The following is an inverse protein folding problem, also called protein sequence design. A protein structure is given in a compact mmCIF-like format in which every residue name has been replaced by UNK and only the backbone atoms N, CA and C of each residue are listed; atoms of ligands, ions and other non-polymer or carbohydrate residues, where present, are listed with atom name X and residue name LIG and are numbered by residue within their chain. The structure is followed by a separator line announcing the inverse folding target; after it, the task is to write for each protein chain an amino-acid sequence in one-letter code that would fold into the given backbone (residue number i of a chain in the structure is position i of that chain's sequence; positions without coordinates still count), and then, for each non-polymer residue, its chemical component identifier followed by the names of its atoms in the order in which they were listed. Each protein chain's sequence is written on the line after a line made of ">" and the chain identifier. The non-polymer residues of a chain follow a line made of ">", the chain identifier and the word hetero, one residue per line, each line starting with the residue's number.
data_IF_617355701359
#
_entry.id   IF_617355701359
#
_cell.length_a   1.000
_cell.length_b   1.000
_cell.length_c   1.000
_cell.angle_alpha   90.00
_cell.angle_beta   90.00
_cell.angle_gamma   90.00
#
_symmetry.space_group_name_H-M   'P 1'
#
loop_
_entity.id
_entity.type
_entity.pdbx_description
1 polymer ?
#
# COMPACT_ATOMS: atom_id res chain seq x y z
N UNK A 1 -15.17 -24.45 -4.53
CA UNK A 1 -14.54 -23.32 -4.85
C UNK A 1 -13.62 -22.73 -5.29
N UNK A 2 -13.15 -22.62 -6.66
CA UNK A 2 -11.59 -22.07 -7.29
C UNK A 2 -11.24 -21.22 -6.21
N UNK A 3 -9.49 -21.19 -6.21
CA UNK A 3 -8.61 -21.01 -4.62
C UNK A 3 -8.41 -19.35 -5.22
N UNK A 4 -8.80 -18.95 -6.67
CA UNK A 4 -8.69 -17.15 -7.08
C UNK A 4 -9.71 -16.49 -6.57
N UNK A 5 -10.96 -17.00 -6.51
CA UNK A 5 -12.50 -16.64 -6.28
C UNK A 5 -12.37 -16.39 -4.31
N UNK A 6 -12.19 -17.25 -3.88
CA UNK A 6 -11.36 -17.00 -2.77
C UNK A 6 -10.51 -16.49 -2.19
N UNK A 7 -9.55 -15.98 -2.80
CA UNK A 7 -9.07 -14.87 -2.65
C UNK A 7 -9.62 -13.51 -2.74
N UNK A 8 -9.92 -13.64 -3.74
CA UNK A 8 -11.57 -12.23 -4.51
C UNK A 8 -12.13 -11.80 -2.99
N UNK A 9 -12.59 -13.20 -2.88
CA UNK A 9 -13.89 -12.94 -1.25
C UNK A 9 -13.13 -12.35 -0.25
N UNK A 10 -11.93 -13.21 0.17
CA UNK A 10 -11.14 -12.61 0.91
C UNK A 10 -10.46 -11.26 1.08
N UNK A 11 -10.09 -10.25 -0.01
CA UNK A 11 -9.78 -9.39 -0.60
C UNK A 11 -11.40 -8.33 -0.67
N UNK A 12 -12.46 -8.69 -1.09
CA UNK A 12 -13.36 -7.98 -0.44
C UNK A 12 -13.29 -7.51 1.07
N UNK A 13 -13.67 -8.94 2.10
CA UNK A 13 -13.55 -8.72 3.49
C UNK A 13 -12.58 -8.10 4.11
N UNK A 14 -11.08 -8.32 3.13
CA UNK A 14 -10.16 -6.94 3.87
C UNK A 14 -10.14 -6.08 3.64
N UNK A 15 -10.47 -5.51 1.95
CA UNK A 15 -10.93 -4.10 1.87
C UNK A 15 -11.64 -3.13 2.54
N UNK A 16 -12.82 -3.68 3.17
CA UNK A 16 -13.61 -2.96 3.76
C UNK A 16 -13.65 -2.96 5.28
N UNK A 17 -12.56 -3.82 5.73
CA UNK A 17 -11.67 -3.55 7.16
C UNK A 17 -10.63 -2.72 7.18
N UNK A 18 -9.96 -2.08 5.97
CA UNK A 18 -8.20 -2.21 5.69
C UNK A 18 -8.21 -1.06 6.96
N UNK A 19 -8.88 -0.53 7.28
CA UNK A 19 -8.54 0.55 8.27
C UNK A 19 -8.02 -0.16 9.95
N UNK A 20 -8.47 -1.30 10.08
CA UNK A 20 -7.82 -1.98 11.06
C UNK A 20 -7.06 -2.57 11.39
N UNK A 21 -6.30 -2.47 10.06
CA UNK A 21 -4.55 -3.00 9.92
C UNK A 21 -3.78 -3.08 11.14
N UNK A 22 -3.65 -1.73 11.27
CA UNK A 22 -2.95 -1.11 12.24
C UNK A 22 -3.33 -1.74 13.71
N UNK A 23 -4.35 -1.78 13.77
CA UNK A 23 -4.82 -2.70 15.50
C UNK A 23 -4.17 -4.09 15.20
N UNK A 24 -4.10 -4.89 14.58
CA UNK A 24 -3.28 -5.89 14.34
C UNK A 24 -2.00 -6.28 14.70
N UNK A 25 -1.05 -5.16 14.36
CA UNK A 25 0.17 -5.10 14.40
C UNK A 25 0.38 -4.43 16.47
N UNK A 26 -1.04 -3.96 16.87
CA UNK A 26 -0.57 -3.29 17.69
C UNK A 26 -0.23 -3.81 19.22
N UNK A 27 -0.34 -5.41 19.24
CA UNK A 27 0.45 -5.93 20.63
C UNK A 27 1.59 -5.77 20.10
N UNK A 28 2.28 -6.58 19.21
CA UNK A 28 3.76 -7.09 18.22
C UNK A 28 4.03 -5.48 18.43
N UNK A 29 3.59 -4.39 18.18
CA UNK A 29 4.47 -2.93 17.96
C UNK A 29 4.46 -2.61 19.74
N UNK A 30 3.99 -2.69 20.83
CA UNK A 30 3.69 -2.71 21.97
C UNK A 30 5.24 -3.69 22.63
N UNK A 31 5.19 -4.96 22.01
CA UNK A 31 6.57 -5.62 22.72
C UNK A 31 7.44 -5.48 21.94
N UNK A 32 7.45 -5.10 20.80
CA UNK A 32 9.05 -3.86 20.01
C UNK A 32 9.20 -2.79 20.64
N UNK A 33 8.42 -2.05 21.63
CA UNK A 33 8.95 -0.79 22.03
C UNK A 33 9.29 -1.26 23.40
N UNK A 34 8.72 -2.13 24.13
CA UNK A 34 9.12 -2.73 25.48
C UNK A 34 10.83 -3.41 25.25
N UNK A 35 11.07 -4.00 24.29
CA UNK A 35 12.61 -4.51 23.99
C UNK A 35 13.42 -3.45 23.12
N UNK A 36 12.89 -2.18 23.27
CA UNK A 36 13.76 -1.03 22.39
C UNK A 36 14.42 -0.80 23.17
N UNK A 37 14.15 -0.29 24.41
CA UNK A 37 15.00 -0.19 25.67
C UNK A 37 16.47 -0.51 25.70
N UNK A 38 16.52 -1.73 25.17
CA UNK A 38 17.62 -2.65 25.31
C UNK A 38 18.58 -1.82 24.02
N UNK A 39 17.90 -1.18 22.97
CA UNK A 39 19.13 -0.85 21.76
C UNK A 39 19.85 0.91 22.44
N UNK A 40 21.27 0.14 21.89
CA UNK A 40 22.09 1.17 21.97
C UNK A 40 21.54 2.73 21.44
N UNK A 41 21.27 3.96 22.56
CA UNK A 41 20.66 5.61 21.82
C UNK A 41 21.08 5.70 20.41
N UNK A 42 22.85 5.61 20.22
CA UNK A 42 23.14 6.09 19.22
C UNK A 42 22.70 5.36 17.94
N UNK A 43 22.77 3.79 17.79
CA UNK A 43 21.55 3.22 17.08
C UNK A 43 20.22 3.34 16.89
N UNK A 44 19.56 3.56 17.66
CA UNK A 44 18.08 3.74 17.42
C UNK A 44 17.83 5.43 17.02
N UNK A 45 18.71 6.30 17.12
CA UNK A 45 18.71 7.68 16.59
C UNK A 45 18.62 7.19 15.51
N UNK A 46 19.86 6.38 14.45
CA UNK A 46 19.69 6.06 13.23
C UNK A 46 18.95 5.60 12.99
N UNK A 47 17.88 4.69 13.31
CA UNK A 47 16.74 4.29 13.10
C UNK A 47 15.76 5.32 12.80
N UNK A 48 15.89 5.97 13.50
CA UNK A 48 15.04 7.20 14.05
C UNK A 48 14.57 8.32 12.62
N UNK A 49 16.42 8.44 12.44
CA UNK A 49 16.47 10.00 11.25
C UNK A 49 16.10 8.61 9.52
N UNK A 50 16.43 7.77 9.71
CA UNK A 50 15.87 6.95 8.15
C UNK A 50 14.49 6.43 8.59
N UNK A 51 13.77 6.33 9.96
CA UNK A 51 12.88 6.24 9.68
C UNK A 51 11.57 7.44 9.02
N UNK A 52 12.01 8.52 9.93
CA UNK A 52 11.78 9.83 9.31
C UNK A 52 11.67 10.27 7.69
N UNK A 53 13.12 9.99 6.97
CA UNK A 53 13.39 10.55 6.56
C UNK A 53 12.08 9.01 5.57
N UNK A 54 12.07 8.30 5.48
CA UNK A 54 11.19 7.17 4.70
C UNK A 54 9.57 7.55 5.01
N UNK A 55 9.46 8.13 6.18
CA UNK A 55 7.39 8.70 6.20
C UNK A 55 7.57 10.20 5.32
N UNK A 56 8.66 10.68 5.19
CA UNK A 56 8.54 11.96 4.52
C UNK A 56 8.36 11.65 2.91
N UNK A 57 9.11 10.72 2.28
CA UNK A 57 9.17 10.13 1.17
C UNK A 57 7.57 9.52 1.08
N UNK A 58 7.43 8.38 2.01
CA UNK A 58 5.93 8.14 1.49
C UNK A 58 4.88 9.06 1.77
N UNK A 59 5.25 9.91 2.49
CA UNK A 59 3.92 11.13 2.33
C UNK A 59 4.19 12.17 0.93
N UNK A 60 5.40 12.17 0.94
CA UNK A 60 5.06 13.13 -0.98
C UNK A 60 5.01 12.47 -1.84
N UNK A 61 4.87 10.98 -1.99
CA UNK A 61 4.55 9.46 -2.62
C UNK A 61 3.19 9.50 -2.54
N UNK A 62 2.37 10.06 -1.56
CA UNK A 62 0.84 9.60 -1.12
C UNK A 62 0.28 10.99 -1.59
N UNK A 63 1.07 12.24 -1.48
CA UNK A 63 0.26 13.45 -1.50
C UNK A 63 0.40 13.84 -3.72
N UNK A 64 1.62 13.40 -4.16
CA UNK A 64 1.66 13.40 -5.75
C UNK A 64 0.49 12.21 -6.01
N UNK A 65 0.14 11.25 -5.57
CA UNK A 65 -0.34 10.07 -5.79
C UNK A 65 -1.52 10.74 -5.81
N UNK A 66 -2.41 10.98 -5.14
CA UNK A 66 -3.54 12.07 -4.40
C UNK A 66 -4.05 12.90 -4.98
N UNK A 67 -2.82 14.52 -5.58
CA UNK A 67 -3.39 15.46 -6.25
C UNK A 67 -3.47 15.19 -7.49
N UNK A 68 -3.45 14.03 -8.37
CA UNK A 68 -3.58 14.32 -9.84
C UNK A 68 -4.52 12.91 -10.23
N UNK A 69 -5.04 12.29 -8.62
CA UNK A 69 -6.02 11.16 -8.97
C UNK A 69 -7.37 11.69 -9.13
N UNK A 70 -8.53 11.48 -10.75
CA UNK A 70 -9.47 11.75 -10.63
C UNK A 70 -10.70 11.83 -9.57
N UNK A 71 -11.37 12.89 -9.28
CA UNK A 71 -12.94 12.28 -8.25
C UNK A 71 -13.35 11.45 -8.56
N UNK A 72 -13.43 10.54 -7.19
CA UNK A 72 -14.53 9.32 -7.37
C UNK A 72 -14.12 8.01 -7.84
N UNK A 73 -12.30 8.30 -8.34
CA UNK A 73 -12.03 7.11 -9.01
C UNK A 73 -10.71 6.42 -7.55
N UNK A 74 -10.74 7.16 -6.81
CA UNK A 74 -9.62 6.03 -5.30
C UNK A 74 -10.32 6.91 -3.80
N UNK A 75 -11.40 6.44 -3.77
CA UNK A 75 -12.37 7.14 -2.66
C UNK A 75 -12.03 5.75 -0.98
N UNK A 76 -12.28 6.27 0.10
CA UNK A 76 -12.24 5.63 1.53
C UNK A 76 -13.47 4.54 1.82
N UNK A 77 -13.90 4.30 0.29
CA UNK A 77 -15.35 3.86 0.59
C UNK A 77 -15.22 2.26 1.04
N UNK A 78 -16.16 1.99 1.98
CA UNK A 78 -15.88 0.49 2.50
C UNK A 78 -17.29 -0.08 2.39
N UNK A 79 -18.28 0.14 1.77
CA UNK A 79 -19.41 -0.03 1.23
C UNK A 79 -19.02 -1.29 -0.35
N UNK A 80 -17.55 -1.28 -0.38
CA UNK A 80 -17.35 -2.33 -1.67
C UNK A 80 -16.26 -0.75 -2.70
N UNK A 81 -15.59 -1.55 -3.63
CA UNK A 81 -14.83 -0.69 -4.82
C UNK A 81 -15.61 0.33 -5.43
N UNK A 82 -14.89 1.23 -5.89
CA UNK A 82 -15.36 2.10 -6.59
C UNK A 82 -14.93 3.02 -7.75
N UNK A 83 -15.27 2.97 -8.85
CA UNK A 83 -13.88 3.70 -9.63
C UNK A 83 -15.09 4.12 -10.98
N UNK A 84 -14.96 6.05 -10.77
CA UNK A 84 -15.58 6.37 -12.17
C UNK A 84 -15.17 6.31 -13.49
N UNK A 85 -13.76 6.14 -13.53
CA UNK A 85 -12.80 5.93 -14.36
C UNK A 85 -11.96 4.83 -14.23
N UNK A 86 -11.15 4.65 -15.50
CA UNK A 86 -9.45 4.01 -14.88
C UNK A 86 -8.85 4.70 -14.80
N UNK A 87 -7.74 5.27 -13.81
CA UNK A 87 -6.50 5.59 -13.80
C UNK A 87 -5.31 5.04 -14.19
N UNK A 88 -5.07 5.76 -15.34
CA UNK A 88 -3.76 5.10 -15.69
C UNK A 88 -2.52 6.13 -16.13
N UNK A 89 -2.82 6.99 -15.64
CA UNK A 89 -2.00 8.48 -15.52
C UNK A 89 -0.77 8.86 -14.49
N UNK A 90 -0.17 9.92 -13.89
CA UNK A 90 0.80 10.17 -13.14
C UNK A 90 0.82 9.01 -12.56
N UNK A 91 0.96 8.62 -10.92
CA UNK A 91 1.59 7.70 -10.47
C UNK A 91 1.17 6.05 -10.87
N UNK A 92 -0.20 6.08 -11.32
CA UNK A 92 -1.39 5.03 -11.49
C UNK A 92 -0.27 4.27 -13.07
N UNK A 93 0.55 4.62 -14.06
CA UNK A 93 1.19 4.61 -14.85
C UNK A 93 2.49 3.76 -14.85
N UNK A 94 3.25 4.69 -13.16
CA UNK A 94 4.22 3.77 -13.29
C UNK A 94 4.06 2.53 -12.62
N UNK A 95 2.84 2.31 -11.57
CA UNK A 95 2.34 1.06 -10.57
C UNK A 95 1.06 1.24 -10.34
N UNK A 96 0.75 -0.25 -10.61
CA UNK A 96 -1.31 -0.23 -10.61
C UNK A 96 -1.88 0.15 -9.06
N UNK A 97 -1.41 0.05 -8.09
CA UNK A 97 -1.65 0.20 -6.83
C UNK A 97 -0.47 1.50 -6.38
N UNK A 98 -0.27 2.73 -6.99
CA UNK A 98 0.62 3.50 -5.95
C UNK A 98 0.64 4.13 -4.70
N UNK A 99 -0.90 4.21 -4.28
CA UNK A 99 -1.51 4.81 -2.79
C UNK A 99 -1.31 3.34 -2.06
N UNK A 100 -0.88 2.26 -2.73
CA UNK A 100 -0.70 1.13 -1.49
C UNK A 100 1.12 0.89 -1.49
N UNK A 101 1.67 1.28 -2.40
CA UNK A 101 3.19 1.87 -2.45
C UNK A 101 3.35 2.97 -1.39
N UNK A 102 2.81 4.03 -1.44
CA UNK A 102 3.10 5.38 -0.59
C UNK A 102 2.70 4.91 0.84
N UNK A 103 1.58 4.47 1.04
CA UNK A 103 1.16 3.78 2.06
C UNK A 103 1.86 2.88 3.02
N UNK A 104 3.04 2.13 2.51
CA UNK A 104 3.67 0.68 2.60
C UNK A 104 4.36 1.52 3.40
N UNK A 105 5.45 2.05 2.27
CA UNK A 105 6.48 3.29 2.94
C UNK A 105 6.12 4.18 4.19
N UNK A 106 5.41 5.16 4.10
CA UNK A 106 4.60 5.67 5.48
C UNK A 106 4.84 4.63 6.62
N UNK A 107 3.83 3.52 6.45
CA UNK A 107 3.69 2.64 7.64
C UNK A 107 5.41 1.94 7.82
N UNK A 108 6.00 1.85 7.15
CA UNK A 108 7.63 1.26 6.94
C UNK A 108 8.23 2.18 7.99
N UNK A 109 8.20 3.45 7.22
CA UNK A 109 8.96 4.66 8.14
C UNK A 109 8.63 4.65 9.65
N UNK A 110 7.15 4.40 10.07
CA UNK A 110 6.50 4.53 11.65
C UNK A 110 7.43 3.22 12.23
N UNK A 111 7.47 1.73 11.72
CA UNK A 111 8.26 0.79 12.21
C UNK A 111 9.76 1.00 12.07
N UNK A 112 10.73 1.41 11.51
CA UNK A 112 11.72 2.12 12.22
C UNK A 112 11.65 2.52 13.15
N UNK A 113 10.79 3.54 13.31
CA UNK A 113 11.07 4.12 14.54
C UNK A 113 11.24 3.95 15.90
N UNK A 114 10.75 2.37 15.91
CA UNK A 114 10.79 1.37 17.55
C UNK A 114 12.15 0.60 17.21
N UNK A 115 13.11 0.73 16.03
CA UNK A 115 14.43 0.67 16.04
C UNK A 115 14.48 -1.01 16.06
N UNK A 116 13.35 -2.10 15.74
CA UNK A 116 13.41 -3.44 15.50
C UNK A 116 13.16 -4.28 14.28
N UNK A 117 14.47 -4.61 14.12
CA UNK A 117 14.64 -5.30 12.64
C UNK A 117 13.59 -6.07 12.28
N UNK A 118 13.40 -7.18 13.19
CA UNK A 118 12.23 -8.28 13.20
C UNK A 118 11.09 -7.96 12.97
N UNK A 119 10.98 -6.69 13.76
CA UNK A 119 9.20 -5.96 13.21
C UNK A 119 9.05 -5.51 12.35
N UNK A 120 10.11 -4.62 11.60
CA UNK A 120 10.47 -4.33 9.91
C UNK A 120 9.81 -5.64 9.07
N UNK A 121 10.58 -6.62 9.66
CA UNK A 121 9.82 -8.04 8.59
C UNK A 121 9.17 -8.40 9.08
N UNK A 122 8.76 -8.40 9.79
CA UNK A 122 6.49 -8.98 10.44
C UNK A 122 5.65 -7.53 10.01
N UNK A 123 6.15 -6.54 9.89
CA UNK A 123 5.26 -5.98 9.20
C UNK A 123 5.22 -5.74 7.68
N UNK A 124 6.66 -6.03 6.92
CA UNK A 124 6.35 -6.28 5.62
C UNK A 124 5.97 -7.45 5.10
N UNK A 125 5.95 -8.51 5.77
CA UNK A 125 5.23 -9.83 5.46
C UNK A 125 3.63 -9.59 5.88
N UNK A 126 3.05 -9.18 6.97
CA UNK A 126 1.88 -9.11 6.64
C UNK A 126 1.36 -7.69 6.11
N UNK A 127 1.95 -6.91 5.48
CA UNK A 127 1.73 -5.94 5.08
C UNK A 127 1.38 -6.70 3.28
N UNK A 128 2.13 -7.30 2.83
CA UNK A 128 2.50 -8.42 1.58
C UNK A 128 1.18 -8.87 1.18
N UNK A 129 0.93 -9.98 2.36
CA UNK A 129 -0.22 -10.70 2.35
C UNK A 129 -1.66 -10.26 2.47
N UNK A 130 -1.78 -9.13 2.81
CA UNK A 130 -2.91 -8.35 2.99
C UNK A 130 -3.04 -7.43 1.88
N UNK A 131 -2.52 -6.57 1.55
CA UNK A 131 -2.44 -6.13 0.32
C UNK A 131 -2.53 -7.09 -0.93
N UNK A 132 -2.18 -7.91 -1.19
CA UNK A 132 -1.95 -8.88 -1.92
C UNK A 132 -3.37 -9.03 -2.54
N UNK A 133 -3.94 -9.70 -1.48
CA UNK A 133 -5.67 -10.57 -1.57
C UNK A 133 -6.46 -8.66 -1.48
N UNK A 134 -6.02 -7.54 -1.80
CA UNK A 134 -7.13 -6.49 -1.63
C UNK A 134 -6.71 -6.27 -3.17
N UNK A 135 -5.66 -6.00 -3.71
CA UNK A 135 -5.27 -6.07 -5.15
C UNK A 135 -5.79 -6.70 -5.48
N UNK A 136 -5.87 -8.32 -5.28
CA UNK A 136 -6.61 -8.87 -6.43
C UNK A 136 -8.09 -8.77 -6.40
N UNK A 137 -8.80 -8.44 -5.59
CA UNK A 137 -10.34 -7.95 -5.45
C UNK A 137 -10.23 -6.72 -6.02
N UNK A 138 -9.63 -5.62 -6.10
CA UNK A 138 -9.99 -4.22 -6.36
C UNK A 138 -9.21 -4.93 -8.56
N UNK A 139 -8.46 -5.40 -8.42
CA UNK A 139 -7.71 -5.54 -9.96
C UNK A 139 -9.37 -6.52 -10.98
N UNK A 140 -9.90 -7.25 -10.23
CA UNK A 140 -11.44 -8.00 -10.35
C UNK A 140 -12.11 -7.38 -10.81
N UNK A 141 -12.26 -6.39 -9.92
CA UNK A 141 -13.32 -5.78 -9.63
C UNK A 141 -12.90 -4.16 -11.25
N UNK A 142 -12.04 -3.98 -11.50
CA UNK A 142 -11.71 -2.95 -12.57
C UNK A 142 -11.58 -3.56 -13.85
N UNK A 143 -11.20 -5.08 -13.95
CA UNK A 143 -11.34 -5.97 -15.26
C UNK A 143 -12.80 -5.96 -15.37
N UNK A 144 -13.52 -6.59 -14.89
CA UNK A 144 -15.14 -6.70 -14.31
C UNK A 144 -15.90 -5.48 -15.21
N UNK A 145 -15.13 -3.89 -14.67
CA UNK A 145 -15.76 -3.06 -15.18
C UNK A 145 -15.33 -2.32 -16.31
N UNK A 146 -14.12 -2.55 -16.70
CA UNK A 146 -13.49 -1.66 -17.98
C UNK A 146 -12.80 -2.94 -18.61
N UNK A 147 -12.64 -3.65 -18.36
CA UNK A 147 -13.00 -4.67 -19.68
C UNK A 147 -11.12 -4.75 -20.30
N UNK A 148 -11.29 -4.72 -21.46
CA UNK A 148 -9.73 -4.40 -22.13
C UNK A 148 -8.98 -3.59 -21.99
N UNK A 149 -9.15 -2.62 -21.80
CA UNK A 149 -8.94 -0.90 -21.08
C UNK A 149 -8.12 -1.18 -20.07
N UNK A 150 -8.72 -2.01 -19.09
CA UNK A 150 -7.91 -2.75 -17.90
C UNK A 150 -6.76 -3.76 -18.32
N UNK A 151 -7.20 -4.14 -19.32
CA UNK A 151 -6.22 -5.45 -19.71
C UNK A 151 -4.95 -4.61 -20.35
N UNK A 152 -5.39 -3.80 -21.09
CA UNK A 152 -4.17 -3.05 -22.21
C UNK A 152 -4.05 -2.49 -21.37
N UNK A 153 -3.90 -1.48 -19.86
CA UNK A 153 -3.05 -0.90 -18.87
C UNK A 153 -2.56 -1.65 -18.06
N UNK A 154 -2.66 -2.91 -17.91
CA UNK A 154 -2.64 -3.84 -16.93
C UNK A 154 -1.13 -4.55 -17.00
N UNK A 155 -1.06 -4.47 -18.05
CA UNK A 155 -0.18 -5.48 -19.14
C UNK A 155 0.95 -4.72 -19.38
N UNK A 156 0.81 -3.39 -19.11
CA UNK A 156 2.00 -2.02 -19.17
C UNK A 156 2.78 -1.93 -18.47
N UNK A 157 2.01 -2.06 -16.99
CA UNK A 157 1.95 -1.13 -15.82
C UNK A 157 2.27 -2.29 -14.24
N UNK A 158 3.50 -2.63 -14.08
CA UNK A 158 3.72 -3.58 -12.90
C UNK A 158 3.00 -3.23 -11.92
N UNK A 159 2.44 -4.47 -11.26
CA UNK A 159 1.49 -4.10 -9.57
C UNK A 159 2.40 -4.00 -8.47
N UNK A 160 3.60 -4.50 -8.65
CA UNK A 160 4.34 -4.10 -7.31
C UNK A 160 5.81 -3.04 -7.02
N UNK A 161 6.54 -3.07 -8.18
CA UNK A 161 7.88 -2.27 -8.41
C UNK A 161 7.80 -1.21 -8.97
N UNK A 162 7.34 0.07 -9.01
CA UNK A 162 7.37 1.22 -9.77
C UNK A 162 8.28 1.13 -11.09
N UNK A 163 7.91 0.95 -11.68
CA UNK A 163 8.59 1.88 -13.62
C UNK A 163 9.21 3.07 -13.20
N UNK A 164 9.25 3.82 -12.64
CA UNK A 164 9.60 5.71 -12.50
C UNK A 164 9.97 6.62 -14.07
N UNK A 165 10.60 5.40 -15.13
CA UNK A 165 10.43 6.00 -16.57
C UNK A 165 9.38 6.10 -17.47
N UNK A 166 7.89 5.31 -16.54
CA UNK A 166 6.91 4.96 -17.19
C UNK A 166 6.19 6.35 -16.72
N UNK A 167 6.08 7.35 -16.49
CA UNK A 167 5.65 8.30 -15.87
C UNK A 167 5.11 9.04 -17.11
N UNK A 168 3.49 9.48 -17.18
CA UNK A 168 3.05 9.86 -17.87
C UNK A 168 2.30 11.03 -17.29
N UNK A 169 2.43 12.51 -18.00
CA UNK A 169 1.44 13.64 -17.06
C UNK A 169 0.51 13.22 -17.16
N UNK A 170 -0.02 13.58 -15.51
CA UNK A 170 -1.16 14.03 -15.27
C UNK A 170 -1.98 15.07 -16.89
N UNK A 171 -3.41 14.53 -17.50
CA UNK A 171 -4.37 15.60 -18.28
C UNK A 171 -5.09 16.21 -17.55
#
# INVERSE_FOLDING_TARGET
>A
MPLREEMERQGDFLFRYRSHLPWLLAPCALYALWNANEIDGSVLLGYQIVGVAVIVVGLALRALTVGYVPKRTSGRSTKGARAASLNTEGSYSTVRHPLYVANYICFLGLVCLIGQFWFVGLYTAIFWIYYERIMLFEEAFLRRKFGEDYESWASRTPTFVPRVRAWRRPT
#
